data_IF_531892114324
#
_entry.id   IF_531892114324
#
_cell.length_a   1.000
_cell.length_b   1.000
_cell.length_c   1.000
_cell.angle_alpha   90.00
_cell.angle_beta   90.00
_cell.angle_gamma   90.00
#
_symmetry.space_group_name_H-M   'P 1'
#
loop_
_entity.id
_entity.type
_entity.pdbx_description
1 polymer ?
#
# COMPACT_ATOMS: atom_id res chain seq x y z
N UNK A 1 7.48 -21.00 11.33
CA UNK A 1 8.62 -20.53 10.66
C UNK A 1 7.86 -19.71 9.50
N UNK A 2 6.88 -20.24 8.51
CA UNK A 2 5.89 -19.08 7.79
C UNK A 2 5.20 -18.26 8.21
N UNK A 3 4.75 -18.38 9.49
CA UNK A 3 3.20 -17.65 9.75
C UNK A 3 4.24 -16.57 10.68
N UNK A 4 5.60 -16.61 10.92
CA UNK A 4 6.49 -15.68 11.96
C UNK A 4 6.95 -14.75 11.07
N UNK A 5 7.11 -15.21 9.51
CA UNK A 5 7.76 -14.74 8.28
C UNK A 5 6.41 -13.12 8.20
N UNK A 6 5.08 -13.90 8.02
CA UNK A 6 3.98 -12.92 7.70
C UNK A 6 3.70 -12.24 8.85
N UNK A 7 4.05 -12.30 10.13
CA UNK A 7 4.02 -11.37 11.15
C UNK A 7 4.97 -10.36 11.34
N UNK A 8 6.22 -10.61 11.05
CA UNK A 8 7.36 -10.21 10.90
C UNK A 8 6.86 -8.67 9.66
N UNK A 9 6.13 -9.17 8.51
CA UNK A 9 5.69 -8.14 7.20
C UNK A 9 4.69 -7.64 7.49
N UNK A 10 3.55 -8.04 8.38
CA UNK A 10 2.62 -6.82 9.17
C UNK A 10 3.15 -6.17 9.81
N UNK A 11 3.89 -6.34 10.71
CA UNK A 11 4.52 -5.35 11.52
C UNK A 11 5.30 -3.95 10.68
N UNK A 12 5.50 -4.36 9.98
CA UNK A 12 6.91 -3.64 8.96
C UNK A 12 5.95 -3.08 8.32
N UNK A 13 5.12 -3.19 7.30
CA UNK A 13 3.76 -2.57 7.06
C UNK A 13 3.05 -1.68 7.60
N UNK A 14 2.83 -1.72 9.51
CA UNK A 14 2.03 -0.98 10.12
C UNK A 14 3.04 0.01 10.50
N UNK A 15 4.65 -0.06 10.57
CA UNK A 15 5.30 0.64 10.91
C UNK A 15 5.59 1.96 9.84
N UNK A 16 5.77 1.12 8.66
CA UNK A 16 5.56 2.19 7.05
C UNK A 16 4.31 3.37 7.14
N UNK A 17 3.03 2.31 7.44
CA UNK A 17 1.77 3.29 7.90
C UNK A 17 1.78 4.59 8.65
N UNK A 18 2.30 4.24 9.97
CA UNK A 18 3.21 5.23 11.22
C UNK A 18 3.86 6.12 10.66
N UNK A 19 4.97 5.48 9.72
CA UNK A 19 5.92 6.77 9.53
C UNK A 19 5.42 7.74 8.36
N UNK A 20 4.43 7.54 7.59
CA UNK A 20 3.40 8.28 6.39
C UNK A 20 2.59 9.37 7.45
N UNK A 21 2.07 8.92 8.19
CA UNK A 21 0.98 9.30 8.88
C UNK A 21 1.47 10.61 9.78
N UNK A 22 2.95 10.03 10.43
CA UNK A 22 4.05 11.37 10.59
C UNK A 22 4.40 12.17 9.50
N UNK A 23 4.71 11.64 9.05
CA UNK A 23 5.25 13.10 7.65
C UNK A 23 4.09 13.69 6.94
N UNK A 24 3.11 13.17 6.44
CA UNK A 24 1.71 13.67 6.82
C UNK A 24 1.17 15.04 7.43
N UNK A 25 1.63 14.81 8.82
CA UNK A 25 1.04 15.71 9.83
C UNK A 25 2.53 16.57 10.28
N UNK A 26 3.52 16.13 9.73
CA UNK A 26 4.78 17.41 10.15
C UNK A 26 4.41 18.49 9.40
N UNK A 27 4.90 19.82 9.96
CA UNK A 27 5.12 21.12 9.20
C UNK A 27 6.33 21.22 8.59
N UNK A 28 6.04 20.88 7.47
CA UNK A 28 6.81 20.89 6.39
C UNK A 28 7.39 22.97 5.95
N UNK A 29 6.60 23.78 6.85
CA UNK A 29 6.87 25.16 6.50
C UNK A 29 8.29 25.53 6.87
N UNK A 30 8.90 24.88 7.85
CA UNK A 30 10.06 25.46 8.22
C UNK A 30 11.55 24.54 7.12
N UNK A 31 12.69 25.49 6.75
CA UNK A 31 13.25 24.38 6.32
C UNK A 31 13.81 22.76 7.03
N UNK A 32 13.59 22.74 8.64
CA UNK A 32 14.11 21.62 9.47
C UNK A 32 12.69 20.86 9.11
N UNK A 33 11.50 21.42 9.89
CA UNK A 33 10.32 20.30 9.31
C UNK A 33 10.45 19.68 8.03
N UNK A 34 10.64 20.71 6.79
CA UNK A 34 10.54 20.25 5.39
C UNK A 34 11.60 18.65 5.33
N UNK A 35 12.56 19.34 5.63
CA UNK A 35 13.74 18.10 5.86
C UNK A 35 13.68 16.70 6.40
N UNK A 36 12.51 16.70 8.09
CA UNK A 36 12.53 15.85 8.46
C UNK A 36 11.13 14.88 7.82
N UNK A 37 10.34 15.61 7.36
CA UNK A 37 9.29 14.87 6.41
C UNK A 37 9.58 14.39 5.18
N UNK A 38 10.78 14.86 4.65
CA UNK A 38 11.19 13.90 3.39
C UNK A 38 11.45 12.97 3.88
N UNK A 39 12.46 12.55 5.01
CA UNK A 39 13.42 11.76 5.93
C UNK A 39 12.31 10.43 5.89
N UNK A 40 11.12 10.90 6.58
CA UNK A 40 10.01 10.02 6.97
C UNK A 40 9.24 9.43 5.70
N UNK A 41 8.96 10.03 4.39
CA UNK A 41 8.54 9.87 3.41
C UNK A 41 9.50 8.97 2.45
N UNK A 42 10.76 9.31 2.79
CA UNK A 42 12.01 8.18 2.11
C UNK A 42 11.85 6.85 2.40
N UNK A 43 11.74 6.37 4.00
CA UNK A 43 11.98 5.53 5.24
C UNK A 43 10.57 4.77 4.67
N UNK A 44 9.73 5.38 4.66
CA UNK A 44 8.15 4.69 4.56
C UNK A 44 8.27 4.33 3.31
N UNK A 45 8.96 4.93 1.83
CA UNK A 45 9.07 4.32 0.96
C UNK A 45 9.77 2.78 0.67
N UNK A 46 10.67 2.70 1.13
CA UNK A 46 11.49 1.86 1.74
C UNK A 46 11.07 0.46 1.95
N UNK A 47 10.44 0.62 3.62
CA UNK A 47 9.74 -0.10 4.26
C UNK A 47 9.06 -1.10 2.98
N UNK A 48 8.19 -0.10 2.65
CA UNK A 48 6.96 -0.29 1.78
C UNK A 48 7.23 -1.42 0.62
N UNK A 49 8.70 -0.97 0.16
CA UNK A 49 9.38 -1.67 -1.44
C UNK A 49 9.88 -2.96 -0.86
N UNK A 50 10.62 -3.08 0.52
CA UNK A 50 11.00 -4.17 0.84
C UNK A 50 9.48 -5.13 1.18
N UNK A 51 8.68 -4.76 1.99
CA UNK A 51 7.70 -5.29 1.96
C UNK A 51 6.67 -6.42 1.05
N UNK A 52 6.38 -5.28 -0.11
CA UNK A 52 6.13 -5.70 -1.58
C UNK A 52 6.73 -7.34 -2.39
N UNK A 53 8.53 -6.95 -1.95
CA UNK A 53 8.99 -7.74 -2.45
C UNK A 53 9.62 -9.42 -1.34
N UNK A 54 9.17 -8.95 -0.65
CA UNK A 54 8.88 -9.86 0.61
C UNK A 54 7.95 -11.16 0.30
N UNK A 55 6.28 -10.49 0.05
CA UNK A 55 4.71 -10.98 -0.03
C UNK A 55 5.27 -10.95 -1.63
N UNK A 56 6.06 -11.34 -2.57
CA UNK A 56 6.03 -11.49 -3.80
C UNK A 56 6.81 -12.82 -4.07
N UNK A 57 7.90 -13.10 -2.83
CA UNK A 57 9.00 -13.90 -2.88
C UNK A 57 7.77 -15.37 -1.85
N UNK A 58 7.36 -14.87 -1.30
CA UNK A 58 6.29 -15.69 -0.37
C UNK A 58 5.13 -16.36 -0.93
N UNK A 59 4.43 -15.63 -2.15
CA UNK A 59 3.51 -15.89 -2.53
C UNK A 59 3.75 -17.05 -3.79
N UNK A 60 5.24 -17.01 -4.06
CA UNK A 60 5.46 -17.71 -5.25
C UNK A 60 5.75 -19.12 -4.90
N UNK A 61 5.80 -19.46 -3.84
CA UNK A 61 5.73 -20.52 -2.96
C UNK A 61 4.52 -20.93 -1.73
N UNK A 62 4.12 -20.32 -1.40
CA UNK A 62 2.93 -20.63 -0.86
C UNK A 62 1.40 -19.55 -1.26
N UNK A 63 0.15 -20.17 -1.22
CA UNK A 63 -0.84 -19.40 -1.94
C UNK A 63 -1.61 -19.31 -0.55
N UNK A 64 -1.47 -18.19 0.26
CA UNK A 64 -1.98 -17.69 1.67
C UNK A 64 -2.86 -16.59 0.83
N UNK A 65 -3.56 -16.92 1.30
CA UNK A 65 -4.91 -15.24 1.17
C UNK A 65 -4.45 -14.34 2.34
N UNK A 66 -3.77 -14.48 3.32
CA UNK A 66 -3.43 -13.34 3.95
C UNK A 66 -2.50 -12.59 3.23
N UNK A 67 -1.46 -13.25 3.00
CA UNK A 67 -0.27 -12.86 2.05
C UNK A 67 -0.87 -12.05 0.81
N UNK A 68 -1.84 -12.90 0.01
CA UNK A 68 -2.96 -11.66 -0.55
C UNK A 68 -2.99 -10.33 -0.60
N UNK A 69 -3.69 -10.76 1.00
CA UNK A 69 -4.29 -9.31 0.95
C UNK A 69 -3.44 -8.42 1.21
N UNK A 70 -2.75 -8.59 2.04
CA UNK A 70 -1.30 -7.85 2.42
C UNK A 70 -0.60 -7.30 1.40
N UNK A 71 -0.31 -7.98 0.34
CA UNK A 71 0.38 -7.44 -1.00
C UNK A 71 -0.49 -6.26 -1.29
N UNK A 72 -1.91 -6.97 -1.60
CA UNK A 72 -2.77 -5.70 -2.23
C UNK A 72 -2.75 -4.56 -1.56
N UNK A 73 -2.70 -4.72 -0.28
CA UNK A 73 -2.81 -3.76 0.41
C UNK A 73 -1.24 -2.73 0.28
N UNK A 74 -0.06 -3.50 0.35
CA UNK A 74 1.07 -2.48 -0.08
C UNK A 74 0.94 -2.02 -1.45
N UNK A 75 0.35 -2.87 -2.28
CA UNK A 75 0.38 -1.92 -3.78
C UNK A 75 -0.50 -0.70 -3.83
N UNK A 76 -1.58 -0.72 -2.83
CA UNK A 76 -2.44 0.18 -2.93
C UNK A 76 -1.79 1.48 -2.55
N UNK A 77 -1.01 1.11 -1.28
CA UNK A 77 -0.10 1.86 -1.03
C UNK A 77 0.91 2.95 -1.57
N UNK A 78 1.40 1.62 -1.74
CA UNK A 78 2.52 2.34 -2.79
C UNK A 78 2.17 3.66 -4.58
N UNK A 79 0.90 3.03 -4.31
CA UNK A 79 0.19 3.66 -5.57
C UNK A 79 0.12 5.45 -5.08
N UNK A 80 -0.78 5.17 -3.90
CA UNK A 80 -1.13 6.59 -3.52
C UNK A 80 0.09 7.25 -2.68
N UNK A 81 1.29 6.55 -2.67
CA UNK A 81 2.25 7.25 -1.76
C UNK A 81 3.09 8.48 -2.66
N UNK A 82 3.70 9.59 -2.32
CA UNK A 82 4.21 10.96 -2.92
C UNK A 82 5.41 10.28 -3.40
N UNK A 83 6.14 9.53 -3.58
CA UNK A 83 7.28 8.93 -3.82
C UNK A 83 6.81 8.02 -5.10
N UNK A 84 5.89 7.92 -5.33
CA UNK A 84 5.38 7.19 -6.60
C UNK A 84 5.36 7.26 -7.91
N UNK A 85 4.85 8.32 -8.03
CA UNK A 85 4.97 9.56 -9.01
C UNK A 85 3.80 9.23 -10.08
N UNK A 86 2.76 8.38 -8.81
CA UNK A 86 1.49 7.52 -9.85
C UNK A 86 0.38 8.76 -9.50
N UNK A 87 -0.74 8.70 -10.29
CA UNK A 87 -1.38 9.70 -10.47
C UNK A 87 -3.01 9.15 -10.83
N UNK A 88 -3.01 8.31 -11.75
CA UNK A 88 -4.62 7.57 -12.23
C UNK A 88 -4.56 6.65 -12.07
N UNK A 89 -3.78 5.78 -13.06
CA UNK A 89 -4.02 4.52 -13.36
C UNK A 89 -2.21 4.06 -13.00
N UNK A 90 -2.26 2.73 -12.39
CA UNK A 90 -1.05 1.87 -12.59
C UNK A 90 -0.81 0.29 -12.63
N UNK A 91 0.09 -0.85 -13.03
CA UNK A 91 -0.02 -1.78 -12.97
C UNK A 91 -0.31 -2.60 -11.04
N UNK A 92 0.29 -1.69 -10.15
CA UNK A 92 -0.21 -2.48 -9.03
C UNK A 92 -1.29 -1.57 -8.31
N UNK A 93 -2.42 -0.59 -9.55
CA UNK A 93 -3.50 -0.40 -8.29
C UNK A 93 -4.39 -1.85 -9.15
N UNK A 94 -3.99 -2.28 -10.13
CA UNK A 94 -5.09 -3.31 -11.18
C UNK A 94 -4.38 -4.51 -10.26
N UNK A 95 -3.55 -4.81 -10.27
CA UNK A 95 -2.99 -5.92 -9.32
C UNK A 95 -3.50 -5.92 -8.03
N UNK A 96 -3.70 -4.84 -7.35
CA UNK A 96 -4.30 -4.70 -5.69
C UNK A 96 -6.02 -5.09 -6.08
N UNK A 97 -6.50 -4.55 -6.93
CA UNK A 97 -7.97 -4.54 -7.13
C UNK A 97 -8.10 -6.45 -7.52
N UNK A 98 -7.48 -6.91 -8.67
CA UNK A 98 -7.79 -8.27 -8.87
C UNK A 98 -7.41 -9.09 -7.57
N UNK A 99 -6.28 -8.79 -6.83
CA UNK A 99 -6.08 -9.75 -5.58
C UNK A 99 -6.97 -9.86 -4.68
N UNK A 100 -7.48 -8.42 -4.34
CA UNK A 100 -9.00 -8.64 -3.65
C UNK A 100 -10.33 -9.05 -4.14
N UNK A 101 -10.28 -9.05 -5.55
CA UNK A 101 -11.54 -9.41 -6.37
C UNK A 101 -11.40 -11.16 -5.94
N UNK A 102 -10.36 -11.91 -6.46
CA UNK A 102 -9.66 -13.41 -6.24
C UNK A 102 -10.32 -13.70 -4.88
N UNK A 103 -9.78 -12.83 -3.51
CA UNK A 103 -9.78 -13.18 -2.47
C UNK A 103 -11.55 -13.44 -1.96
N UNK A 104 -12.63 -12.15 -2.75
CA UNK A 104 -13.82 -12.52 -2.37
C UNK A 104 -14.48 -13.26 -2.97
N UNK A 105 -14.29 -14.01 -4.68
CA UNK A 105 -14.94 -14.89 -4.98
C UNK A 105 -13.96 -16.67 -4.46
N UNK A 106 -13.52 -16.26 -3.51
CA UNK A 106 -12.63 -17.40 -2.92
C UNK A 106 -13.29 -17.53 -1.74
N UNK A 107 -13.55 -16.67 -0.75
CA UNK A 107 -13.95 -16.02 0.53
C UNK A 107 -15.44 -16.03 0.69
N UNK A 108 -15.46 -15.38 -0.34
CA UNK A 108 -17.64 -14.77 -0.13
C UNK A 108 -17.40 -13.61 1.11
N UNK A 109 -16.11 -13.12 1.60
CA UNK A 109 -15.84 -11.86 2.32
C UNK A 109 -15.92 -10.70 1.75
N UNK A 110 -17.25 -10.09 1.84
CA UNK A 110 -17.53 -8.88 1.43
C UNK A 110 -16.23 -7.92 1.84
N UNK A 111 -15.77 -7.23 2.88
CA UNK A 111 -14.45 -6.20 3.00
C UNK A 111 -13.88 -6.56 1.35
N UNK A 112 -13.15 -7.85 1.19
CA UNK A 112 -12.87 -7.84 -0.30
C UNK A 112 -12.89 -7.07 -1.33
N UNK A 113 -14.24 -6.84 -1.61
CA UNK A 113 -15.37 -6.45 -2.49
C UNK A 113 -14.94 -4.72 -2.55
N UNK A 114 -15.47 -4.75 -0.82
CA UNK A 114 -15.25 -3.25 -1.14
C UNK A 114 -13.87 -2.61 -0.93
N UNK A 115 -12.88 -3.23 -0.89
CA UNK A 115 -11.53 -2.82 -1.04
C UNK A 115 -11.13 -2.45 -2.29
N UNK A 116 -11.72 -3.84 -3.48
CA UNK A 116 -11.52 -3.78 -4.72
C UNK A 116 -12.02 -2.75 -5.15
N UNK A 117 -13.27 -2.14 -4.57
CA UNK A 117 -14.07 -0.92 -5.27
C UNK A 117 -13.15 0.64 -5.07
N UNK A 118 -12.55 0.25 -4.03
CA UNK A 118 -11.67 1.52 -3.32
C UNK A 118 -10.33 1.81 -5.00
N UNK A 119 -10.41 0.75 -5.04
CA UNK A 119 -9.35 1.10 -6.57
C UNK A 119 -10.11 1.69 -7.73
N UNK A 120 -11.25 1.21 -7.60
CA UNK A 120 -11.90 1.84 -9.01
C UNK A 120 -12.38 3.61 -9.27
N UNK A 121 -12.60 3.69 -7.60
CA UNK A 121 -12.98 4.95 -7.01
C UNK A 121 -11.37 5.80 -7.76
N UNK A 122 -10.41 5.24 -7.79
CA UNK A 122 -9.56 6.06 -7.57
C UNK A 122 -9.36 6.28 -8.89
N UNK A 123 -8.90 4.75 -10.04
CA UNK A 123 -8.80 5.68 -11.37
C UNK A 123 -9.51 6.74 -11.48
N UNK A 124 -11.11 6.35 -11.24
CA UNK A 124 -12.23 7.65 -11.55
C UNK A 124 -12.09 9.19 -11.10
N UNK A 125 -10.91 8.85 -9.87
CA UNK A 125 -11.09 10.26 -9.16
C UNK A 125 -10.38 11.85 -10.11
N UNK A 126 -11.05 12.23 -10.77
CA UNK A 126 -11.25 13.59 -10.99
C UNK A 126 -10.22 14.52 -10.65
N UNK A 127 -9.72 14.90 -10.49
CA UNK A 127 -9.08 16.16 -9.58
C UNK A 127 -9.79 17.69 -11.00
N UNK A 128 -11.24 17.75 -9.74
CA UNK A 128 -10.91 19.51 -11.07
C UNK A 128 -10.10 20.28 -9.98
N UNK A 129 -9.15 21.28 -11.14
CA UNK A 129 -8.58 22.17 -10.86
C UNK A 129 -9.39 23.24 -10.16
N UNK A 130 -9.64 23.53 -8.75
CA UNK A 130 -10.24 24.35 -8.62
C UNK A 130 -9.41 25.99 -9.27
N UNK A 131 -10.43 26.56 -10.10
CA UNK A 131 -10.27 27.72 -10.82
C UNK A 131 -9.98 29.36 -9.86
#
# INVERSE_FOLDING_TARGET
MEQENLEVLQDKLASAEILEYIARNTDDTSSQGGEVCRKLFEQCWQEYSEVESSLREFLTTEDSNEAQDLLAQVLLDIHIHPNSGLVYDSAALWEAQYRWLHLYYRTGEERFMEQAKLCDGIRHAQVEEVE
#
